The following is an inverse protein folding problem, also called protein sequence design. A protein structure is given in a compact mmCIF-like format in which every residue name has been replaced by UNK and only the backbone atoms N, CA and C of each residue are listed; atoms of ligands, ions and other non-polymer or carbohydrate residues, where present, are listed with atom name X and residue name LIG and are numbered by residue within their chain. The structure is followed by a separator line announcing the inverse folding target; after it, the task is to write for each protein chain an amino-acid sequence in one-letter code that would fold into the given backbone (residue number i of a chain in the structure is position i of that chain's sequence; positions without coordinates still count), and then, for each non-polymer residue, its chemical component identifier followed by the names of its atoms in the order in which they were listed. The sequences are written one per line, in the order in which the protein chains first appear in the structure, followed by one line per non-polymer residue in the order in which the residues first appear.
data_IF_145401208409
#
_entry.id   IF_145401208409
#
_cell.length_a   1.000
_cell.length_b   1.000
_cell.length_c   1.000
_cell.angle_alpha   90.00
_cell.angle_beta   90.00
_cell.angle_gamma   90.00
#
_symmetry.space_group_name_H-M   'P 1'
#
loop_
_entity.id
_entity.type
_entity.pdbx_description
1 polymer ?
#
# COMPACT_ATOMS: atom_id res chain seq x y z
N UNK A 1 5.26 -9.21 -10.93
CA UNK A 1 5.62 -9.81 -9.44
C UNK A 1 7.05 -10.31 -10.14
N UNK A 2 7.58 -11.24 -11.26
CA UNK A 2 8.76 -11.91 -12.07
C UNK A 2 9.93 -10.44 -12.41
N UNK A 3 9.31 -9.61 -13.63
CA UNK A 3 10.12 -8.45 -13.72
C UNK A 3 10.08 -7.64 -12.06
N UNK A 4 9.49 -7.10 -11.46
CA UNK A 4 10.28 -6.36 -10.45
C UNK A 4 11.06 -6.97 -9.38
N UNK A 5 10.74 -8.72 -9.08
CA UNK A 5 11.66 -9.51 -8.59
C UNK A 5 13.25 -9.88 -9.04
N UNK A 6 13.48 -10.08 -10.50
CA UNK A 6 14.52 -10.56 -11.04
C UNK A 6 15.67 -10.06 -10.99
N UNK A 7 15.28 -7.92 -11.35
CA UNK A 7 16.71 -7.83 -10.51
C UNK A 7 17.22 -7.47 -9.18
N UNK A 8 16.49 -7.76 -8.36
CA UNK A 8 16.69 -8.27 -6.52
C UNK A 8 17.15 -9.81 -6.18
N UNK A 9 17.41 -10.74 -7.40
CA UNK A 9 18.34 -12.34 -7.06
C UNK A 9 18.67 -12.12 -6.09
N UNK A 10 18.36 -13.15 -5.27
CA UNK A 10 19.69 -13.45 -3.85
C UNK A 10 19.31 -12.55 -2.60
N UNK A 11 18.16 -11.88 -2.63
CA UNK A 11 17.99 -11.14 -1.61
C UNK A 11 16.31 -11.12 -1.10
N UNK A 12 16.36 -10.92 0.40
CA UNK A 12 14.89 -10.98 0.62
C UNK A 12 14.10 -9.88 0.06
N UNK A 13 13.00 -10.06 -0.22
CA UNK A 13 12.09 -8.75 -0.84
C UNK A 13 10.72 -9.59 0.02
N UNK A 14 10.19 -7.91 0.79
CA UNK A 14 9.53 -7.78 1.62
C UNK A 14 8.07 -7.00 0.78
N UNK A 15 7.07 -7.60 0.72
CA UNK A 15 6.22 -6.78 -0.14
C UNK A 15 4.72 -6.33 0.82
N UNK A 16 4.45 -5.36 1.01
CA UNK A 16 3.59 -4.71 1.91
C UNK A 16 1.77 -4.93 0.82
N UNK A 17 1.46 -5.42 1.29
CA UNK A 17 -0.06 -5.78 0.14
C UNK A 17 -1.03 -5.37 0.96
N UNK A 18 -2.37 -5.00 0.48
CA UNK A 18 -3.92 -4.73 0.90
C UNK A 18 -4.30 -6.53 0.81
N UNK A 19 -5.36 -6.43 1.87
CA UNK A 19 -6.40 -7.59 2.00
C UNK A 19 -7.03 -7.94 0.66
N UNK A 20 -6.54 -7.29 -0.36
CA UNK A 20 -7.67 -7.86 -1.63
C UNK A 20 -7.94 -9.88 -1.55
N UNK A 21 -8.60 -10.22 -1.81
CA UNK A 21 -8.83 -11.65 -1.90
C UNK A 21 -7.67 -12.30 -3.35
N UNK A 22 -7.64 -11.36 -4.33
CA UNK A 22 -6.82 -12.11 -5.38
C UNK A 22 -5.14 -12.25 -4.47
N UNK A 23 -4.66 -11.55 -3.63
CA UNK A 23 -3.35 -11.78 -2.81
C UNK A 23 -3.28 -13.07 -2.51
N UNK A 24 -4.18 -14.07 -2.68
CA UNK A 24 -3.97 -15.68 -1.33
C UNK A 24 -5.21 -16.75 -2.32
N UNK A 25 -5.04 -16.06 -3.81
CA UNK A 25 -5.67 -17.26 -4.71
C UNK A 25 -4.23 -18.72 -4.73
N UNK A 26 -4.74 -19.77 -4.34
CA UNK A 26 -4.02 -20.92 -5.01
C UNK A 26 -2.89 -20.82 -5.79
N UNK A 27 -2.74 -20.25 -6.86
CA UNK A 27 -2.14 -20.14 -7.87
C UNK A 27 -0.48 -19.27 -6.98
N UNK A 28 -1.16 -17.89 -6.53
CA UNK A 28 -0.14 -16.59 -5.63
C UNK A 28 0.34 -17.72 -4.78
N UNK A 29 -0.01 -18.19 -3.66
CA UNK A 29 0.02 -19.56 -2.86
C UNK A 29 1.06 -20.10 -3.36
N UNK A 30 1.02 -21.21 -4.62
CA UNK A 30 1.75 -22.27 -5.07
C UNK A 30 2.99 -21.15 -5.56
N UNK A 31 2.90 -20.24 -6.25
CA UNK A 31 4.36 -19.50 -6.65
C UNK A 31 4.56 -18.74 -5.29
N UNK A 32 4.28 -18.17 -4.08
CA UNK A 32 4.92 -17.65 -3.05
C UNK A 32 6.54 -18.97 -2.52
N UNK A 33 5.10 -20.13 -2.37
CA UNK A 33 5.82 -21.65 -1.40
C UNK A 33 7.22 -21.92 -2.68
N UNK A 34 7.37 -21.68 -3.87
CA UNK A 34 8.23 -21.93 -5.18
C UNK A 34 9.64 -20.42 -4.57
N UNK A 35 8.63 -19.63 -4.26
CA UNK A 35 9.62 -18.26 -4.19
C UNK A 35 10.41 -17.86 -2.82
N UNK A 36 10.70 -18.77 -1.70
CA UNK A 36 10.40 -18.37 -0.71
C UNK A 36 11.53 -16.68 0.27
N UNK A 37 12.41 -16.62 -0.73
CA UNK A 37 12.70 -15.11 -0.29
C UNK A 37 11.95 -13.97 -0.45
N UNK A 38 10.69 -14.50 -0.90
CA UNK A 38 9.37 -13.30 -1.43
C UNK A 38 8.58 -13.09 -0.28
N UNK A 39 7.95 -12.53 0.48
CA UNK A 39 7.42 -12.22 1.73
C UNK A 39 6.31 -11.26 1.52
N UNK A 40 5.21 -11.83 1.52
CA UNK A 40 4.04 -10.75 1.64
C UNK A 40 3.81 -10.32 2.91
N UNK A 41 3.30 -9.04 3.27
CA UNK A 41 3.04 -8.82 4.52
C UNK A 41 1.71 -7.56 4.35
N UNK A 42 0.49 -8.16 5.12
CA UNK A 42 -0.71 -7.55 4.59
C UNK A 42 -0.77 -6.58 5.71
N UNK A 43 -1.44 -5.68 5.00
CA UNK A 43 -1.87 -4.47 6.36
C UNK A 43 -3.25 -5.10 6.93
N UNK A 44 -3.34 -4.29 8.48
CA UNK A 44 -4.32 -4.62 8.82
C UNK A 44 -5.54 -4.36 8.19
N UNK A 45 -6.86 -5.13 8.74
CA UNK A 45 -8.07 -4.61 7.89
C UNK A 45 -8.34 -3.87 8.10
N UNK A 46 -9.37 -3.07 7.46
CA UNK A 46 -9.53 -1.24 7.10
C UNK A 46 -8.44 -0.07 7.67
N UNK A 47 -7.42 -0.74 7.35
CA UNK A 47 -5.98 0.10 7.35
C UNK A 47 -5.15 0.60 6.72
N UNK A 48 -6.40 0.47 5.26
CA UNK A 48 -5.83 1.31 3.71
C UNK A 48 -4.82 2.09 3.74
N UNK A 49 -5.14 3.17 4.48
CA UNK A 49 -4.30 4.73 4.47
C UNK A 49 -2.84 4.36 5.36
N UNK A 50 -2.72 3.29 5.39
CA UNK A 50 -0.63 2.47 5.50
C UNK A 50 -0.49 2.07 4.36
N UNK A 51 -1.60 1.87 2.90
CA UNK A 51 -0.77 1.52 1.93
C UNK A 51 -0.10 2.14 1.11
N UNK A 52 1.02 2.33 1.06
CA UNK A 52 1.98 3.39 0.64
C UNK A 52 1.32 4.17 -1.24
N UNK A 53 0.57 2.53 -1.56
CA UNK A 53 0.86 2.65 -3.46
C UNK A 53 -0.61 3.57 -2.93
N UNK A 54 -1.74 3.49 -2.42
CA UNK A 54 -2.80 4.26 -2.26
C UNK A 54 -2.62 5.84 -1.88
N UNK A 55 -1.38 6.18 -1.40
CA UNK A 55 -0.79 7.65 -1.37
C UNK A 55 -0.68 8.11 -2.26
N UNK A 56 -0.10 6.92 -3.43
CA UNK A 56 1.06 7.64 -4.38
C UNK A 56 -0.01 7.55 -5.64
N UNK A 57 -1.81 6.59 -5.85
CA UNK A 57 -2.79 6.82 -6.40
C UNK A 57 -3.52 8.02 -5.72
N UNK A 58 -3.07 8.85 -5.16
CA UNK A 58 -3.96 10.31 -4.33
C UNK A 58 -2.53 11.10 -5.26
N UNK A 59 -1.55 11.19 -5.46
CA UNK A 59 -0.44 11.73 -5.82
C UNK A 59 -0.43 12.16 -7.13
N UNK A 60 -0.55 11.06 -8.05
CA UNK A 60 -0.96 10.86 -9.71
C UNK A 60 -1.98 11.42 -10.02
N UNK A 61 -3.15 11.18 -8.81
CA UNK A 61 -4.43 11.74 -9.30
C UNK A 61 -4.70 13.56 -9.47
N UNK A 62 -3.84 14.07 -8.49
CA UNK A 62 -4.10 15.19 -8.29
C UNK A 62 -2.69 16.41 -8.93
N UNK A 63 -2.12 15.49 -9.26
CA UNK A 63 -0.86 16.18 -10.32
C UNK A 63 -0.33 16.02 -11.65
N UNK A 64 -1.31 14.77 -11.98
CA UNK A 64 -1.10 14.41 -13.55
C UNK A 64 -2.44 14.22 -14.06
N UNK A 65 -3.01 13.16 -13.46
CA UNK A 65 -4.56 12.68 -13.79
C UNK A 65 -6.25 14.03 -13.70
N UNK A 66 -6.20 14.41 -12.97
CA UNK A 66 -7.06 15.72 -12.83
C UNK A 66 -6.74 17.07 -13.49
N UNK A 67 -5.40 17.17 -13.75
CA UNK A 67 -5.05 18.01 -14.83
C UNK A 67 -4.93 17.86 -15.99
N UNK A 68 -5.21 16.47 -16.68
CA UNK A 68 -4.95 16.35 -18.06
C UNK A 68 -6.55 16.30 -18.35
N UNK A 69 -6.53 16.36 -19.99
CA UNK A 69 -8.01 15.99 -20.39
C UNK A 69 -7.53 15.23 -21.52
N UNK A 70 -7.97 13.87 -21.94
CA UNK A 70 -7.68 13.05 -22.73
C UNK A 70 -8.52 12.66 -23.63
N UNK A 71 -8.13 12.39 -25.06
CA UNK A 71 -8.77 12.65 -26.09
C UNK A 71 -9.26 10.82 -26.02
N UNK A 72 -8.89 9.84 -25.72
CA UNK A 72 -8.52 8.44 -25.40
C UNK A 72 -7.78 8.08 -24.56
N UNK A 73 -8.34 6.54 -23.89
CA UNK A 73 -7.39 5.97 -23.26
C UNK A 73 -6.09 5.32 -23.44
N UNK A 74 -5.83 5.71 -24.58
CA UNK A 74 -4.15 5.47 -24.84
C UNK A 74 -3.21 6.28 -24.77
N UNK A 75 -3.92 7.58 -25.05
CA UNK A 75 -3.64 8.90 -24.31
C UNK A 75 -3.35 9.07 -23.10
N UNK A 76 -4.26 8.81 -21.98
CA UNK A 76 -4.22 8.55 -20.29
C UNK A 76 -3.29 7.37 -20.10
N UNK A 77 -3.02 6.27 -20.81
CA UNK A 77 -2.07 5.41 -20.15
C UNK A 77 -0.67 5.82 -20.53
N UNK A 78 -0.47 6.27 -21.73
CA UNK A 78 0.74 6.82 -22.11
C UNK A 78 1.43 8.17 -20.63
N UNK A 79 0.07 9.12 -20.76
CA UNK A 79 0.46 10.02 -19.52
C UNK A 79 1.08 9.37 -18.18
N UNK A 80 -0.42 8.37 -17.83
CA UNK A 80 0.20 7.41 -16.39
C UNK A 80 1.98 6.76 -16.93
N UNK A 81 1.94 6.65 -17.93
CA UNK A 81 3.28 5.93 -17.82
C UNK A 81 4.83 6.87 -18.15
N UNK A 82 4.14 8.29 -18.57
CA UNK A 82 5.60 8.85 -18.31
C UNK A 82 5.49 9.98 -17.11
N UNK A 83 4.66 9.99 -16.44
CA UNK A 83 4.44 9.93 -14.90
C UNK A 83 5.10 8.72 -14.25
N UNK A 84 5.17 7.73 -14.45
CA UNK A 84 5.36 6.90 -13.78
C UNK A 84 7.32 7.08 -13.47
N UNK A 85 7.32 7.26 -15.31
CA UNK A 85 9.57 6.78 -15.59
C UNK A 85 9.50 8.21 -14.87
N UNK A 86 9.10 9.68 -15.34
CA UNK A 86 9.21 10.87 -14.30
C UNK A 86 9.38 10.72 -12.60
N UNK A 87 8.43 10.43 -11.89
CA UNK A 87 8.86 9.71 -10.62
C UNK A 87 9.71 9.24 -10.08
N UNK A 88 9.97 7.55 -10.77
CA UNK A 88 11.14 7.01 -10.45
C UNK A 88 12.43 7.62 -10.74
N UNK A 89 12.57 8.47 -11.60
CA UNK A 89 14.21 9.13 -11.74
C UNK A 89 14.31 9.53 -10.54
N UNK A 90 13.55 10.12 -9.63
CA UNK A 90 14.07 10.68 -8.22
C UNK A 90 13.07 10.19 -7.04
N UNK A 91 12.62 8.99 -7.38
CA UNK A 91 11.48 8.76 -6.25
C UNK A 91 12.73 8.51 -4.86
N UNK A 92 11.90 9.56 -3.72
CA UNK A 92 11.92 9.84 -2.14
C UNK A 92 11.24 8.37 -1.72
N UNK A 93 11.47 7.76 -0.92
CA UNK A 93 10.75 7.48 0.54
C UNK A 93 9.83 8.36 1.08
N UNK A 94 8.45 7.61 1.43
CA UNK A 94 7.52 8.46 2.04
C UNK A 94 7.94 8.40 3.35
N UNK A 95 7.84 9.26 3.99
CA UNK A 95 8.40 9.65 5.30
C UNK A 95 7.15 9.69 6.29
N UNK A 96 6.95 8.99 7.19
CA UNK A 96 5.73 8.90 8.05
C UNK A 96 6.49 9.85 9.11
N UNK A 97 5.17 10.79 9.74
CA UNK A 97 5.49 11.59 10.70
C UNK A 97 4.77 11.14 11.70
N UNK A 98 4.69 10.63 11.84
CA UNK A 98 3.96 9.74 13.10
C UNK A 98 4.72 8.22 13.52
N UNK A 99 5.51 8.18 14.66
CA UNK A 99 6.12 6.84 14.75
C UNK A 99 5.22 5.52 15.18
N UNK A 100 5.43 4.67 15.03
CA UNK A 100 4.59 3.23 15.47
C UNK A 100 4.28 3.20 16.82
N UNK A 101 5.18 3.65 18.20
CA UNK A 101 4.69 4.14 19.24
C UNK A 101 3.82 4.74 19.58
N UNK A 102 4.05 6.06 18.71
CA UNK A 102 2.73 7.31 19.10
C UNK A 102 1.13 6.64 18.31
N UNK A 103 1.60 5.85 17.28
CA UNK A 103 0.24 5.42 16.70
C UNK A 103 -0.50 4.49 17.75
N UNK A 104 0.05 3.65 17.92
CA UNK A 104 -0.27 2.13 19.25
C UNK A 104 -0.67 3.19 20.40
N UNK A 105 0.14 4.12 21.03
CA UNK A 105 -0.34 4.80 21.97
C UNK A 105 -1.69 5.33 21.88
N UNK A 106 -1.76 6.10 20.59
CA UNK A 106 -3.55 6.54 20.48
C UNK A 106 -4.51 5.50 20.22
N UNK A 107 -4.05 4.54 19.97
CA UNK A 107 -5.07 3.64 19.39
C UNK A 107 -5.91 3.20 20.35
N UNK A 108 -4.13 2.37 21.52
CA UNK A 108 -4.81 2.01 23.36
C UNK A 108 -5.81 2.97 23.92
N UNK A 109 -5.60 4.15 23.44
CA UNK A 109 -6.32 5.28 24.15
C UNK A 109 -7.80 4.93 23.82
N UNK A 110 -7.94 5.04 22.39
CA UNK A 110 -9.04 5.41 21.97
C UNK A 110 -10.19 4.05 22.24
N UNK A 111 -9.39 2.79 22.27
CA UNK A 111 -9.63 1.34 22.91
C UNK A 111 -10.27 1.68 23.83
N UNK A 112 -9.29 2.16 25.10
CA UNK A 112 -9.91 1.80 26.90
C UNK A 112 -11.18 3.23 26.75
N UNK A 113 -11.14 4.01 26.18
CA UNK A 113 -12.37 4.80 26.18
C UNK A 113 -13.04 4.35 25.37
N UNK A 114 -13.46 3.59 24.60
CA UNK A 114 -14.82 2.94 23.81
C UNK A 114 -14.81 1.65 24.69
N UNK A 115 -14.43 1.08 25.29
CA UNK A 115 -14.39 0.30 26.53
C UNK A 115 -15.16 0.59 27.37
N UNK A 116 -14.78 2.01 28.19
CA UNK A 116 -15.54 2.94 29.43
C UNK A 116 -16.97 3.14 28.62
N UNK A 117 -17.00 3.58 27.74
CA UNK A 117 -18.26 3.97 27.54
C UNK A 117 -19.13 3.03 27.30
N UNK A 118 -18.71 1.66 26.33
CA UNK A 118 -19.53 0.38 26.49
C UNK A 118 -19.60 0.02 27.74
N UNK A 119 -19.42 -0.18 28.62
CA UNK A 119 -19.64 -0.12 30.06
C UNK A 119 -20.47 0.42 31.04
N UNK A 120 -20.58 2.03 30.57
CA UNK A 120 -21.28 2.83 31.48
C UNK A 120 -22.71 2.82 31.12
N UNK A 121 -22.79 2.09 29.24
CA UNK A 121 -24.21 2.08 28.86
C UNK A 121 -24.64 0.73 28.56
N UNK A 122 -24.05 0.62 29.88
CA UNK A 122 -24.82 -1.40 29.82
C UNK A 122 -25.54 -1.21 31.01
N UNK A 123 -25.65 -0.06 31.89
CA UNK A 123 -26.10 0.15 33.13
C UNK A 123 -28.02 0.66 32.61
#
# INVERSE_FOLDING_TARGET
MRKAVAPHAGKEIHIVVDNLSTHTTPDVEKWLAKNPHIHFHFTPKGSSWINQVETWFGIITRQSIRRGTFSSVKVLIKQIQDYIAYWNADAEPFVWTATADEILAKVKLVQTNIKKLVDNNGK
#
